data_IF_389615829248
#
_entry.id   IF_389615829248
#
_cell.length_a   1.000
_cell.length_b   1.000
_cell.length_c   1.000
_cell.angle_alpha   90.00
_cell.angle_beta   90.00
_cell.angle_gamma   90.00
#
_symmetry.space_group_name_H-M   'P 1'
#
loop_
_entity.id
_entity.type
_entity.pdbx_description
1 polymer ?
#
# COMPACT_ATOMS: atom_id res chain seq x y z
N UNK A 1 5.93 -13.54 -28.27
CA UNK A 1 5.21 -12.44 -28.31
C UNK A 1 4.27 -12.39 -26.90
N UNK A 2 3.25 -12.92 -26.74
CA UNK A 2 2.30 -12.39 -25.31
C UNK A 2 3.22 -12.69 -24.02
N UNK A 3 3.74 -13.25 -23.84
CA UNK A 3 4.68 -13.16 -22.68
C UNK A 3 5.55 -11.97 -21.94
N UNK A 4 5.54 -11.14 -23.35
CA UNK A 4 6.78 -9.94 -23.54
C UNK A 4 6.40 -8.66 -22.76
N UNK A 5 5.25 -8.55 -22.52
CA UNK A 5 4.56 -7.19 -21.83
C UNK A 5 3.55 -7.97 -20.53
N UNK A 6 4.11 -8.77 -19.62
CA UNK A 6 3.01 -9.22 -18.58
C UNK A 6 4.03 -7.99 -17.71
N UNK A 7 3.63 -7.64 -16.90
CA UNK A 7 3.59 -6.68 -15.64
C UNK A 7 4.68 -5.76 -16.22
N UNK A 8 4.08 -4.14 -17.09
CA UNK A 8 4.93 -3.00 -17.41
C UNK A 8 5.75 -2.41 -16.42
N UNK A 9 4.90 -2.34 -15.37
CA UNK A 9 5.34 -1.16 -14.44
C UNK A 9 6.54 -2.15 -13.77
N UNK A 10 6.54 -3.41 -13.61
CA UNK A 10 7.49 -3.76 -12.98
C UNK A 10 9.12 -4.08 -13.37
N UNK A 11 8.40 -3.87 -14.98
CA UNK A 11 9.78 -4.13 -15.93
C UNK A 11 10.57 -2.69 -16.64
N UNK A 12 9.69 -1.68 -15.75
CA UNK A 12 10.38 -0.35 -16.28
C UNK A 12 12.05 -0.13 -14.93
N UNK A 13 12.03 -0.73 -14.22
CA UNK A 13 13.16 -1.45 -13.68
C UNK A 13 14.10 -2.36 -14.00
N UNK A 14 14.81 -1.71 -14.84
CA UNK A 14 15.83 -2.85 -15.43
C UNK A 14 16.63 -3.56 -14.66
N UNK A 15 17.35 -2.95 -13.80
CA UNK A 15 18.95 -3.25 -12.75
C UNK A 15 18.62 -3.76 -11.25
N UNK A 16 17.12 -3.53 -10.48
CA UNK A 16 16.87 -3.51 -9.48
C UNK A 16 15.93 -5.66 -9.67
N UNK A 17 17.10 -5.93 -8.72
CA UNK A 17 16.76 -7.74 -8.52
C UNK A 17 16.25 -7.84 -7.05
N UNK A 18 15.99 -8.39 -6.63
CA UNK A 18 15.07 -9.06 -5.42
C UNK A 18 16.22 -9.15 -3.75
N UNK A 19 17.72 -8.87 -4.22
CA UNK A 19 18.08 -9.19 -3.06
C UNK A 19 18.30 -7.52 -3.13
N UNK A 20 18.20 -6.64 -3.94
CA UNK A 20 18.12 -5.02 -3.78
C UNK A 20 17.06 -4.58 -3.53
N UNK A 21 15.99 -5.32 -3.92
CA UNK A 21 14.59 -5.01 -2.72
C UNK A 21 15.08 -4.96 -1.38
N UNK A 22 15.06 -5.59 -0.86
CA UNK A 22 15.25 -6.42 0.15
C UNK A 22 16.22 -5.19 1.17
N UNK A 23 16.97 -4.67 0.87
CA UNK A 23 18.11 -3.43 0.93
C UNK A 23 17.18 -2.22 0.77
N UNK A 24 16.24 -2.16 0.21
CA UNK A 24 15.89 -0.74 -0.08
C UNK A 24 14.70 0.28 1.36
N UNK A 25 15.03 0.99 1.87
CA UNK A 25 14.88 1.97 2.34
C UNK A 25 13.48 1.85 2.84
N UNK A 26 12.59 1.61 4.03
CA UNK A 26 10.93 1.54 4.63
C UNK A 26 10.76 2.72 3.91
N UNK A 27 11.50 3.89 3.54
CA UNK A 27 10.35 5.38 2.73
C UNK A 27 10.85 4.91 1.16
N UNK A 28 12.09 4.46 0.86
CA UNK A 28 11.79 3.83 -0.22
C UNK A 28 10.34 2.98 -1.15
N UNK A 29 10.24 1.75 0.03
CA UNK A 29 8.94 0.84 -0.33
C UNK A 29 7.69 1.43 -0.25
N UNK A 30 7.58 2.30 1.15
CA UNK A 30 6.40 3.20 0.79
C UNK A 30 6.08 4.25 -0.44
N UNK A 31 7.11 4.75 -0.94
CA UNK A 31 6.86 6.15 -2.13
C UNK A 31 6.56 5.23 -3.24
N UNK A 32 6.79 3.91 -3.26
CA UNK A 32 5.77 2.82 -4.54
C UNK A 32 4.72 2.24 -3.86
N UNK A 33 4.78 2.06 -2.63
CA UNK A 33 3.52 1.15 -1.75
C UNK A 33 2.20 1.93 -2.13
N UNK A 34 2.37 3.43 -1.53
CA UNK A 34 1.18 4.35 -1.99
C UNK A 34 0.85 4.43 -3.32
N UNK A 35 1.84 4.63 -4.17
CA UNK A 35 1.13 4.82 -5.84
C UNK A 35 0.32 3.13 -6.20
N UNK A 36 1.07 1.88 -5.52
CA UNK A 36 0.12 0.87 -6.01
C UNK A 36 -0.97 0.45 -5.35
N UNK A 37 -0.89 1.28 -3.48
CA UNK A 37 -2.33 1.13 -3.19
C UNK A 37 -3.10 2.31 -4.14
N UNK A 38 -3.14 2.82 -3.79
CA UNK A 38 -4.11 4.56 -4.83
C UNK A 38 -4.36 4.01 -6.15
N UNK A 39 -3.47 3.55 -6.92
CA UNK A 39 -4.22 2.81 -8.06
C UNK A 39 -4.98 1.18 -7.69
N UNK A 40 -4.76 0.70 -7.05
CA UNK A 40 -5.66 -0.12 -6.80
C UNK A 40 -6.92 -0.13 -5.98
N UNK A 41 -7.07 0.77 -5.19
CA UNK A 41 -8.44 1.33 -4.83
C UNK A 41 -8.94 2.10 -5.74
N UNK A 42 -8.20 3.02 -6.80
CA UNK A 42 -9.20 3.62 -7.81
C UNK A 42 -9.64 2.40 -8.79
N UNK A 43 -9.02 1.59 -8.79
CA UNK A 43 -9.62 0.69 -9.98
C UNK A 43 -10.70 -0.09 -9.07
N UNK A 44 -10.46 -0.43 -7.93
CA UNK A 44 -11.47 -1.54 -7.58
C UNK A 44 -13.14 -0.09 -7.39
N UNK A 45 -13.17 0.96 -6.90
CA UNK A 45 -13.87 2.04 -7.03
C UNK A 45 -14.68 2.51 -8.29
N UNK A 46 -13.71 1.77 -9.46
CA UNK A 46 -14.65 1.63 -11.21
C UNK A 46 -15.21 1.09 -11.03
N UNK A 47 -16.32 0.91 -10.45
CA UNK A 47 -17.86 0.46 -10.93
C UNK A 47 -19.02 1.16 -11.66
N UNK A 48 -19.88 0.22 -12.75
CA UNK A 48 -20.51 0.93 -13.61
C UNK A 48 -21.64 1.91 -12.76
N UNK A 49 -21.75 2.70 -12.97
CA UNK A 49 -22.45 3.80 -12.59
C UNK A 49 -22.60 4.89 -11.62
N UNK A 50 -20.69 4.49 -10.49
CA UNK A 50 -20.56 5.40 -9.58
C UNK A 50 -20.11 6.67 -10.25
N UNK A 51 -20.95 7.85 -9.91
CA UNK A 51 -20.78 9.54 -10.90
C UNK A 51 -19.18 9.65 -10.72
N UNK A 52 -18.55 10.16 -11.36
CA UNK A 52 -16.99 10.69 -11.44
C UNK A 52 -16.83 11.64 -10.00
N UNK A 53 -17.29 12.62 -9.89
CA UNK A 53 -17.24 13.30 -8.88
C UNK A 53 -17.48 12.84 -7.50
N UNK A 54 -17.95 11.88 -6.96
CA UNK A 54 -18.02 11.16 -5.87
C UNK A 54 -16.66 9.72 -6.02
N UNK A 55 -15.72 9.04 -6.89
CA UNK A 55 -14.82 8.93 -7.13
C UNK A 55 -14.08 8.98 -5.91
N UNK A 56 -13.71 10.57 -6.45
CA UNK A 56 -12.37 10.95 -5.51
C UNK A 56 -12.55 10.65 -3.83
N UNK A 57 -14.24 11.10 -3.42
CA UNK A 57 -14.37 11.23 -2.19
C UNK A 57 -14.07 9.88 -1.54
N UNK A 58 -15.06 8.64 -2.24
CA UNK A 58 -14.44 7.20 -2.10
C UNK A 58 -13.23 6.85 -1.82
N UNK A 59 -12.49 7.16 -2.72
CA UNK A 59 -11.06 6.63 -2.55
C UNK A 59 -10.71 7.55 -1.28
N UNK A 60 -10.45 8.43 -1.19
CA UNK A 60 -10.10 9.41 -0.22
C UNK A 60 -10.13 8.69 1.54
N UNK A 61 -11.62 7.91 1.41
CA UNK A 61 -11.46 6.79 2.42
C UNK A 61 -10.74 5.46 2.32
N UNK A 62 -10.04 5.40 1.84
CA UNK A 62 -9.13 3.95 1.75
C UNK A 62 -8.02 4.56 1.84
N UNK A 63 -7.51 5.66 1.39
CA UNK A 63 -6.15 6.12 1.05
C UNK A 63 -5.53 7.46 2.02
N UNK A 64 -6.51 7.79 3.05
CA UNK A 64 -5.59 9.14 3.69
C UNK A 64 -5.48 8.23 5.22
N UNK A 65 -4.06 8.61 5.75
CA UNK A 65 -3.73 8.08 6.57
C UNK A 65 -4.02 7.65 7.56
N UNK A 66 -5.20 8.18 7.73
CA UNK A 66 -5.94 7.85 9.38
C UNK A 66 -7.16 6.14 8.62
N UNK A 67 -7.08 6.01 8.06
CA UNK A 67 -7.69 5.27 6.93
C UNK A 67 -6.99 3.79 6.88
N UNK A 68 -6.14 3.95 6.21
CA UNK A 68 -4.70 3.24 6.50
C UNK A 68 -4.43 3.03 7.17
N UNK A 69 -3.82 3.38 8.72
CA UNK A 69 -3.83 2.75 9.87
C UNK A 69 -4.74 2.30 10.21
N UNK A 70 -6.09 2.29 10.47
CA UNK A 70 -7.14 1.87 10.63
C UNK A 70 -6.89 0.22 9.74
N UNK A 71 -6.83 0.43 8.62
CA UNK A 71 -6.54 -1.02 7.79
C UNK A 71 -5.79 -1.77 8.16
N UNK A 72 -4.61 -1.54 8.34
CA UNK A 72 -3.36 -1.97 9.15
C UNK A 72 -3.56 -2.77 10.17
N UNK A 73 -4.18 -2.20 11.37
CA UNK A 73 -4.91 -2.39 12.25
C UNK A 73 -5.80 -3.55 12.17
N UNK A 74 -6.30 -3.72 11.39
CA UNK A 74 -7.49 -4.56 11.33
C UNK A 74 -6.67 -5.79 10.31
N UNK A 75 -5.97 -5.63 9.81
CA UNK A 75 -4.79 -6.67 8.85
C UNK A 75 -3.94 -7.62 9.64
N UNK A 76 -3.00 -6.59 11.52
CA UNK A 76 -2.33 -7.30 11.89
C UNK A 76 -2.47 -8.58 12.60
N UNK A 77 -3.85 -9.02 12.41
CA UNK A 77 -4.00 -11.00 12.73
C UNK A 77 -3.87 -11.56 11.30
N UNK A 78 -3.79 -11.16 10.50
CA UNK A 78 -3.33 -11.82 9.30
C UNK A 78 -2.07 -11.91 8.35
N UNK A 79 -0.99 -10.71 9.00
CA UNK A 79 0.28 -10.81 8.46
C UNK A 79 0.63 -11.57 9.45
N UNK A 80 1.87 -11.96 8.33
CA UNK A 80 3.16 -13.01 8.83
C UNK A 80 3.85 -12.40 9.39
N UNK A 81 5.26 -13.01 10.20
CA UNK A 81 5.88 -12.77 10.88
C UNK A 81 6.66 -11.45 10.34
N UNK A 82 6.79 -11.90 8.89
CA UNK A 82 8.35 -10.92 8.24
C UNK A 82 7.27 -9.63 7.49
N UNK A 83 6.20 -10.15 7.48
CA UNK A 83 5.14 -8.60 6.70
C UNK A 83 5.07 -7.89 8.43
N UNK A 84 4.79 -8.25 9.57
CA UNK A 84 4.99 -7.83 10.93
C UNK A 84 6.37 -6.59 11.11
N UNK A 85 7.13 -7.55 10.68
CA UNK A 85 8.41 -6.53 10.71
C UNK A 85 8.46 -5.70 9.66
N UNK A 86 8.30 -6.09 8.08
CA UNK A 86 8.24 -5.32 7.27
C UNK A 86 7.84 -3.65 7.53
N UNK A 87 6.57 -3.84 8.41
CA UNK A 87 5.54 -2.80 8.97
C UNK A 87 6.13 -2.00 9.66
N UNK A 88 6.60 -2.63 10.97
CA UNK A 88 7.30 -2.40 11.92
C UNK A 88 8.68 -0.98 11.51
N UNK A 89 9.41 -1.65 10.89
CA UNK A 89 10.59 -1.02 10.34
C UNK A 89 10.24 0.57 9.20
N UNK A 90 8.93 0.22 8.45
CA UNK A 90 7.96 1.29 7.94
C UNK A 90 7.44 2.54 8.89
N UNK A 91 7.11 2.03 10.42
CA UNK A 91 6.63 2.65 10.88
C UNK A 91 7.73 3.32 12.27
N UNK A 92 8.59 3.14 12.08
CA UNK A 92 9.73 3.34 12.85
C UNK A 92 10.74 4.16 12.49
N UNK A 93 10.41 4.48 10.28
CA UNK A 93 11.53 5.20 9.53
C UNK A 93 10.93 6.57 9.96
N UNK A 94 12.44 7.39 10.15
CA UNK A 94 12.74 9.02 10.58
C UNK A 94 11.90 9.47 9.17
N UNK A 95 10.72 10.51 9.05
CA UNK A 95 9.90 10.80 8.01
C UNK A 95 10.51 12.68 8.48
N UNK A 96 11.18 13.29 7.26
CA UNK A 96 11.13 14.03 7.18
C UNK A 96 10.22 15.54 7.44
N UNK A 97 9.07 15.34 7.36
CA UNK A 97 8.09 16.45 7.57
C UNK A 97 6.79 15.47 8.06
N UNK A 98 6.17 15.85 8.86
CA UNK A 98 4.61 15.15 9.20
C UNK A 98 3.93 16.38 9.12
N UNK A 99 2.66 16.52 8.49
CA UNK A 99 1.65 17.77 8.42
C UNK A 99 1.68 18.08 10.24
N UNK A 100 1.57 19.57 10.74
CA UNK A 100 1.64 20.04 12.22
C UNK A 100 0.15 19.55 12.31
N UNK A 101 -1.27 19.11 11.73
CA UNK A 101 -2.07 19.02 11.64
C UNK A 101 -2.91 17.36 11.80
N UNK A 102 -1.59 16.36 11.31
CA UNK A 102 -1.63 15.13 11.35
C UNK A 102 -1.84 14.06 12.57
N UNK A 103 -2.44 13.60 12.99
CA UNK A 103 -1.83 12.45 14.15
C UNK A 103 -0.41 12.02 13.48
N UNK A 104 0.48 11.95 14.43
CA UNK A 104 1.79 11.43 14.03
C UNK A 104 1.75 9.95 13.97
N UNK A 105 1.02 9.41 14.88
CA UNK A 105 0.59 7.80 15.09
C UNK A 105 -0.03 7.17 13.72
N UNK A 106 -1.11 8.02 13.28
CA UNK A 106 -1.71 7.70 12.24
C UNK A 106 -0.45 7.40 10.75
N UNK A 107 0.17 8.35 10.75
CA UNK A 107 1.22 8.71 9.32
C UNK A 107 2.43 7.83 9.37
N UNK A 108 2.84 7.35 10.98
CA UNK A 108 3.56 6.54 10.89
C UNK A 108 2.94 5.10 10.84
N UNK A 109 1.80 4.46 11.18
CA UNK A 109 0.86 2.97 10.77
C UNK A 109 1.14 3.20 9.33
N UNK A 110 0.67 4.96 8.49
CA UNK A 110 0.35 4.70 6.88
C UNK A 110 1.39 4.06 6.25
N UNK A 111 2.53 4.77 6.75
CA UNK A 111 3.83 4.69 6.27
C UNK A 111 4.41 2.90 6.67
N UNK A 112 4.13 2.13 7.31
CA UNK A 112 4.67 0.95 7.63
C UNK A 112 3.22 0.14 6.78
N UNK A 113 2.26 0.47 6.59
CA UNK A 113 1.26 -0.60 5.44
C UNK A 113 2.01 -0.06 4.18
N UNK A 114 1.91 1.12 3.77
CA UNK A 114 2.53 1.14 2.19
C UNK A 114 3.85 0.92 2.00
N UNK A 115 4.70 0.53 3.35
CA UNK A 115 6.19 -0.39 2.91
C UNK A 115 5.97 -1.51 3.08
N UNK A 116 4.92 -2.06 3.34
CA UNK A 116 4.45 -3.63 2.75
C UNK A 116 3.68 -3.67 2.27
N UNK A 117 3.07 -2.80 1.09
CA UNK A 117 2.55 -3.12 0.02
C UNK A 117 3.53 -3.05 -1.02
N UNK A 118 4.46 -2.28 -1.05
CA UNK A 118 5.73 -1.54 -2.04
C UNK A 118 6.84 -2.96 -2.12
N UNK A 119 6.85 -3.35 -0.49
CA UNK A 119 7.94 -4.53 -0.57
C UNK A 119 6.84 -6.01 -1.35
N UNK A 120 5.71 -6.17 -1.20
CA UNK A 120 4.85 -7.36 -1.61
C UNK A 120 4.73 -7.35 -3.17
N UNK A 121 4.66 -5.74 -3.68
CA UNK A 121 4.99 -5.09 -5.17
C UNK A 121 5.60 -5.63 -5.44
N UNK A 122 7.32 -5.27 -5.05
CA UNK A 122 8.32 -4.92 -5.98
C UNK A 122 8.99 -6.64 -5.97
N UNK A 123 8.73 -7.86 -4.85
CA UNK A 123 8.57 -8.99 -4.58
C UNK A 123 7.72 -9.35 -5.53
N UNK A 124 7.20 -9.10 -6.24
CA UNK A 124 5.92 -9.64 -7.27
C UNK A 124 5.04 -10.86 -6.61
N UNK A 125 4.95 -10.80 -5.50
CA UNK A 125 4.10 -11.44 -4.80
C UNK A 125 2.45 -11.17 -5.31
N UNK A 126 1.98 -11.10 -6.27
CA UNK A 126 0.66 -10.88 -6.74
C UNK A 126 -0.73 -11.51 -5.64
N UNK A 127 -0.60 -12.89 -5.72
CA UNK A 127 -1.39 -13.45 -4.61
C UNK A 127 -1.55 -13.00 -3.84
N UNK A 128 0.02 -12.45 -2.71
CA UNK A 128 -0.54 -11.88 -1.61
C UNK A 128 -0.98 -10.53 -1.57
N UNK A 129 -0.71 -9.58 -2.50
CA UNK A 129 -1.34 -8.66 -2.52
C UNK A 129 -3.12 -9.03 -2.86
N UNK A 130 -3.53 -9.27 -3.43
CA UNK A 130 -4.39 -9.88 -4.01
C UNK A 130 -5.22 -10.11 -2.57
N UNK A 131 -4.59 -11.10 -2.01
CA UNK A 131 -5.42 -11.82 -0.47
C UNK A 131 -5.62 -10.87 0.15
N UNK A 132 -4.38 -10.21 0.50
CA UNK A 132 -5.01 -8.18 1.61
C UNK A 132 -5.83 -7.52 0.86
N UNK A 133 -6.08 -7.75 -0.10
CA UNK A 133 -6.68 -6.28 -0.77
C UNK A 133 -8.10 -6.76 -0.95
N UNK A 134 -8.39 -8.08 -1.32
CA UNK A 134 -9.62 -8.42 -0.49
C UNK A 134 -10.23 -8.59 0.50
N UNK A 135 -9.67 -8.52 1.60
CA UNK A 135 -9.80 -8.54 3.16
C UNK A 135 -10.08 -6.90 3.71
N UNK A 136 -9.44 -5.81 2.57
CA UNK A 136 -9.65 -4.76 2.78
C UNK A 136 -10.73 -3.80 2.24
N UNK A 137 -11.33 -4.49 0.93
CA UNK A 137 -12.36 -3.95 1.13
C UNK A 137 -13.67 -4.55 1.24
N UNK A 138 -13.65 -5.46 2.35
CA UNK A 138 -14.15 -6.26 3.02
C UNK A 138 -14.34 -5.66 4.51
N UNK A 139 -13.26 -4.72 4.84
CA UNK A 139 -13.26 -3.88 5.84
C UNK A 139 -14.39 -3.01 5.96
N UNK A 140 -15.54 -3.03 6.98
CA UNK A 140 -16.50 -1.75 7.16
C UNK A 140 -15.75 -0.71 7.57
N UNK A 141 -15.68 0.22 6.36
CA UNK A 141 -15.30 1.58 6.64
C UNK A 141 -16.35 2.24 7.55
N UNK A 142 -15.64 2.90 9.11
CA UNK A 142 -16.04 3.59 9.38
C UNK A 142 -17.11 4.90 9.16
N UNK A 143 -18.33 5.16 9.04
CA UNK A 143 -18.88 6.37 8.79
C UNK A 143 -18.02 7.80 9.57
#
# INVERSE_FOLDING_TARGET
>A
MEREYKDTFRNINRSLKGEDIRMLSPLQLAYIGDAVYELYIRTYLLNKGTPVNKLHNEATQYVKAKSQSDILHALKGFLTEEEKALVRRGRNAKQKSIPKNADVMDYKYATGFESLIGYLYLTGQDARMMELFDMIVNIPMGN
#
